data_IF_871074049402
#
_entry.id   IF_871074049402
#
_cell.length_a   1.000
_cell.length_b   1.000
_cell.length_c   1.000
_cell.angle_alpha   90.00
_cell.angle_beta   90.00
_cell.angle_gamma   90.00
#
_symmetry.space_group_name_H-M   'P 1'
#
loop_
_entity.id
_entity.type
_entity.pdbx_description
1 polymer ?
#
# COMPACT_ATOMS: atom_id res chain seq x y z
N UNK A 1 -2.69 -26.30 3.22
CA UNK A 1 -4.14 -26.26 3.34
C UNK A 1 -4.67 -24.83 3.28
N UNK A 2 -3.52 -23.81 3.84
CA UNK A 2 -3.25 -22.69 3.74
C UNK A 2 -3.77 -21.90 2.18
N UNK A 3 -2.66 -22.25 1.65
CA UNK A 3 -2.88 -22.19 0.13
C UNK A 3 -4.78 -22.08 -0.52
N UNK A 4 -5.35 -23.25 -0.25
CA UNK A 4 -6.18 -23.65 -0.67
C UNK A 4 -7.25 -22.92 -0.13
N UNK A 5 -7.16 -22.35 1.26
CA UNK A 5 -8.49 -22.04 1.90
C UNK A 5 -8.67 -20.70 1.58
N UNK A 6 -7.04 -19.99 1.35
CA UNK A 6 -6.62 -18.77 1.04
C UNK A 6 -7.55 -18.40 -0.43
N UNK A 7 -6.99 -19.10 -1.59
CA UNK A 7 -7.97 -19.55 -2.47
C UNK A 7 -8.71 -19.14 -2.65
N UNK A 8 -9.83 -19.51 -1.80
CA UNK A 8 -11.61 -19.95 -1.66
C UNK A 8 -11.62 -18.53 -1.19
N UNK A 9 -11.40 -17.71 -0.17
CA UNK A 9 -11.43 -16.71 0.28
C UNK A 9 -11.20 -15.59 -0.47
N UNK A 10 -10.20 -15.43 -1.54
CA UNK A 10 -9.72 -14.26 -2.74
C UNK A 10 -10.63 -14.75 -3.52
N UNK A 11 -11.28 -15.51 -4.22
CA UNK A 11 -11.99 -15.34 -5.55
C UNK A 11 -13.87 -15.03 -5.27
N UNK A 12 -14.09 -14.89 -3.78
CA UNK A 12 -15.03 -14.14 -3.22
C UNK A 12 -15.29 -13.30 -3.68
N UNK A 13 -17.45 -12.97 -4.16
CA UNK A 13 -17.40 -11.47 -4.57
C UNK A 13 -16.76 -10.63 -3.96
N UNK A 14 -17.02 -10.21 -2.28
CA UNK A 14 -16.38 -9.44 -1.69
C UNK A 14 -14.91 -9.43 -1.16
N UNK A 15 -14.02 -9.86 -2.09
CA UNK A 15 -12.42 -9.58 -2.51
C UNK A 15 -12.36 -9.31 -3.74
N UNK A 16 -11.47 -10.16 -4.31
CA UNK A 16 -11.36 -10.03 -5.93
C UNK A 16 -12.39 -10.52 -6.73
N UNK A 17 -13.26 -11.10 -6.24
CA UNK A 17 -14.61 -11.45 -7.22
C UNK A 17 -14.35 -12.05 -8.88
N UNK A 18 -13.70 -12.68 -8.85
CA UNK A 18 -12.57 -13.46 -9.89
C UNK A 18 -13.87 -15.11 -10.15
N UNK A 19 -14.39 -14.98 -11.65
CA UNK A 19 -14.51 -16.53 -12.02
C UNK A 19 -13.94 -16.58 -13.45
N UNK A 20 -14.72 -18.18 -13.97
CA UNK A 20 -14.07 -18.09 -15.01
C UNK A 20 -14.28 -17.09 -16.39
N UNK A 21 -15.34 -16.23 -15.86
CA UNK A 21 -15.25 -15.45 -16.89
C UNK A 21 -14.51 -13.97 -17.50
N UNK A 22 -13.30 -14.19 -16.25
CA UNK A 22 -12.41 -13.03 -15.84
C UNK A 22 -10.69 -13.73 -16.62
N UNK A 23 -10.21 -12.67 -17.19
CA UNK A 23 -8.92 -12.36 -17.99
C UNK A 23 -7.97 -12.10 -17.28
N UNK A 24 -7.28 -12.42 -16.31
CA UNK A 24 -6.23 -11.80 -15.38
C UNK A 24 -4.87 -11.59 -15.31
N UNK A 25 -4.61 -10.48 -14.94
CA UNK A 25 -2.95 -9.72 -15.57
C UNK A 25 -2.13 -9.76 -14.23
N UNK A 26 -1.52 -11.03 -13.44
CA UNK A 26 -0.73 -10.63 -12.18
C UNK A 26 0.74 -10.18 -12.53
N UNK A 27 0.84 -8.82 -12.38
CA UNK A 27 1.86 -7.81 -12.58
C UNK A 27 2.53 -8.08 -10.82
N UNK A 28 2.84 -8.90 -10.47
CA UNK A 28 3.43 -9.18 -9.35
C UNK A 28 4.22 -10.72 -9.88
N UNK A 29 5.43 -10.90 -8.97
CA UNK A 29 6.59 -11.98 -9.17
C UNK A 29 6.12 -12.89 -8.95
N UNK A 30 6.68 -13.72 -9.05
CA UNK A 30 6.31 -15.00 -8.61
C UNK A 30 6.79 -15.68 -7.48
N UNK A 31 8.07 -15.22 -7.53
CA UNK A 31 8.74 -15.27 -6.12
C UNK A 31 8.17 -14.87 -4.91
N UNK A 32 7.21 -13.70 -5.23
CA UNK A 32 6.76 -13.03 -4.12
C UNK A 32 5.14 -13.43 -3.62
N UNK A 33 4.94 -14.07 -2.44
CA UNK A 33 3.81 -15.35 -2.40
C UNK A 33 2.67 -15.71 -3.46
N UNK A 34 4.10 -16.19 -4.70
CA UNK A 34 3.64 -16.54 -5.61
C UNK A 34 3.06 -15.92 -6.47
N UNK A 35 2.68 -14.41 -6.65
CA UNK A 35 2.12 -13.67 -7.46
C UNK A 35 0.96 -13.77 -6.71
N UNK A 36 0.70 -13.01 -5.31
CA UNK A 36 -0.25 -12.87 -4.45
C UNK A 36 -1.18 -13.98 -4.47
N UNK A 37 -0.73 -15.20 -4.72
CA UNK A 37 -1.66 -16.37 -4.61
C UNK A 37 -2.50 -16.55 -6.31
N UNK A 38 -2.22 -15.94 -6.99
CA UNK A 38 -2.72 -15.65 -8.22
C UNK A 38 -2.84 -17.03 -9.29
N UNK A 39 -2.35 -18.09 -9.14
CA UNK A 39 -2.14 -18.74 -9.79
C UNK A 39 -3.04 -20.29 -9.20
N UNK A 40 -3.07 -20.42 -8.19
CA UNK A 40 -4.26 -20.98 -7.41
C UNK A 40 -5.48 -20.73 -7.36
N UNK A 41 -5.63 -19.59 -7.29
CA UNK A 41 -7.08 -18.56 -7.52
C UNK A 41 -7.47 -18.69 -9.26
N UNK A 42 -6.75 -18.64 -9.86
CA UNK A 42 -7.20 -18.58 -11.24
C UNK A 42 -7.40 -20.18 -11.81
N UNK A 43 -6.58 -21.09 -11.07
CA UNK A 43 -6.44 -22.18 -11.45
C UNK A 43 -7.69 -23.11 -10.90
N UNK A 44 -8.27 -22.37 -9.68
CA UNK A 44 -9.36 -22.79 -9.08
C UNK A 44 -10.80 -22.60 -9.46
N UNK A 45 -10.85 -20.97 -9.89
CA UNK A 45 -12.21 -20.39 -10.63
C UNK A 45 -12.13 -21.17 -12.11
N UNK A 46 -10.71 -20.90 -12.60
CA UNK A 46 -10.02 -21.39 -14.38
C UNK A 46 -10.98 -19.66 -15.47
N UNK A 47 -10.39 -19.16 -14.42
CA UNK A 47 -10.19 -17.78 -15.09
C UNK A 47 -8.77 -17.86 -16.17
N UNK A 48 -8.46 -17.21 -16.84
CA UNK A 48 -7.66 -16.82 -17.99
C UNK A 48 -6.30 -16.10 -17.24
N UNK A 49 -5.33 -16.61 -17.27
CA UNK A 49 -4.07 -15.90 -17.19
C UNK A 49 -2.96 -15.16 -18.35
N UNK A 50 -3.27 -14.10 -17.91
CA UNK A 50 -1.88 -13.26 -18.80
C UNK A 50 -0.74 -13.24 -18.14
N UNK A 51 0.62 -13.71 -18.66
CA UNK A 51 1.55 -13.29 -17.60
C UNK A 51 2.33 -12.38 -18.55
N UNK A 52 3.01 -11.49 -17.64
CA UNK A 52 3.70 -10.27 -18.56
C UNK A 52 4.86 -10.48 -19.08
N UNK A 53 5.37 -11.59 -18.50
CA UNK A 53 6.89 -12.12 -18.61
C UNK A 53 8.11 -11.12 -17.79
N UNK A 54 9.41 -10.78 -18.62
CA UNK A 54 9.87 -9.47 -18.18
C UNK A 54 9.42 -8.31 -18.18
N UNK A 55 8.40 -7.92 -19.02
CA UNK A 55 8.61 -6.49 -19.64
C UNK A 55 6.98 -5.96 -18.53
N UNK A 56 7.51 -5.25 -17.80
CA UNK A 56 6.60 -4.70 -16.48
C UNK A 56 6.66 -3.30 -16.92
N UNK A 57 7.05 -2.67 -17.81
CA UNK A 57 6.59 -0.97 -18.09
C UNK A 57 5.47 -0.93 -18.70
N UNK A 58 5.05 0.02 -18.45
CA UNK A 58 3.48 0.73 -18.95
C UNK A 58 3.10 0.86 -19.84
N UNK A 59 4.18 0.49 -21.02
CA UNK A 59 3.93 0.14 -22.97
C UNK A 59 3.50 -1.35 -23.14
N UNK A 60 4.09 -2.25 -22.74
CA UNK A 60 4.18 -3.64 -22.57
C UNK A 60 2.87 -3.81 -22.05
N UNK A 61 2.73 -3.43 -20.45
CA UNK A 61 1.39 -3.89 -19.83
C UNK A 61 0.21 -3.26 -20.64
N UNK A 62 0.38 -1.95 -21.29
CA UNK A 62 -0.83 -1.20 -22.27
C UNK A 62 -1.02 -2.29 -22.99
N UNK A 63 -0.30 -2.90 -24.10
CA UNK A 63 -0.25 -3.81 -24.98
C UNK A 63 -1.03 -4.83 -24.98
N UNK A 64 -0.57 -5.35 -23.78
CA UNK A 64 -1.06 -6.35 -22.96
C UNK A 64 -2.68 -6.82 -22.87
N UNK A 65 -2.91 -5.90 -21.91
CA UNK A 65 -4.12 -5.56 -22.16
C UNK A 65 -4.91 -5.19 -23.12
N UNK A 66 -4.74 -4.76 -23.85
CA UNK A 66 -5.52 -4.17 -24.88
C UNK A 66 -5.62 -5.30 -26.14
N UNK A 67 -4.21 -6.27 -25.90
CA UNK A 67 -4.81 -7.64 -26.70
C UNK A 67 -5.14 -8.50 -26.37
N UNK A 68 -5.16 -9.21 -24.91
CA UNK A 68 -5.92 -10.10 -24.31
C UNK A 68 -6.62 -9.88 -23.63
N UNK A 69 -7.37 -8.48 -23.64
CA UNK A 69 -8.26 -8.30 -23.14
C UNK A 69 -9.00 -8.29 -21.70
N UNK A 70 -7.77 -7.80 -21.00
CA UNK A 70 -7.49 -8.68 -19.51
C UNK A 70 -8.97 -7.55 -18.93
N UNK A 71 -9.28 -8.41 -17.62
CA UNK A 71 -11.16 -8.22 -17.51
C UNK A 71 -9.97 -7.13 -15.70
N UNK A 72 -8.97 -8.11 -15.09
CA UNK A 72 -8.23 -7.43 -14.01
C UNK A 72 -6.49 -7.75 -14.14
N UNK A 73 -6.44 -6.84 -13.43
CA UNK A 73 -4.80 -6.65 -13.19
C UNK A 73 -4.61 -6.24 -11.89
N UNK A 74 -3.11 -7.12 -11.69
CA UNK A 74 -2.98 -6.76 -9.83
C UNK A 74 -1.43 -6.06 -9.78
N UNK A 75 -1.35 -5.45 -8.74
CA UNK A 75 0.38 -4.87 -9.14
C UNK A 75 0.43 -3.68 -7.99
N UNK A 76 1.76 -3.15 -8.02
CA UNK A 76 2.04 -1.85 -6.84
C UNK A 76 1.87 -0.85 -7.50
N UNK A 77 1.64 0.20 -6.69
CA UNK A 77 1.81 1.82 -7.22
C UNK A 77 2.37 1.99 -8.12
N UNK A 78 3.61 1.70 -8.60
CA UNK A 78 5.13 2.16 -9.28
C UNK A 78 4.72 1.30 -10.56
N UNK A 79 3.79 0.34 -10.40
CA UNK A 79 3.57 -0.34 -11.76
C UNK A 79 2.56 0.45 -12.37
N UNK A 80 1.39 1.21 -11.95
CA UNK A 80 0.18 1.35 -11.91
C UNK A 80 0.25 3.15 -12.78
N UNK A 81 1.84 3.35 -12.28
CA UNK A 81 2.09 4.80 -12.45
C UNK A 81 2.27 4.63 -13.80
N UNK A 82 3.19 3.98 -14.31
CA UNK A 82 3.82 3.36 -15.55
C UNK A 82 2.95 3.48 -16.42
N UNK A 83 1.67 2.41 -15.82
CA UNK A 83 0.38 2.43 -17.05
C UNK A 83 -0.10 3.09 -17.64
N UNK A 84 -0.58 3.83 -16.45
CA UNK A 84 -1.34 5.40 -16.74
C UNK A 84 -0.55 6.39 -17.89
N UNK A 85 0.52 6.22 -16.81
CA UNK A 85 1.25 7.81 -18.54
C UNK A 85 1.66 6.83 -19.76
N UNK A 86 1.82 5.64 -20.15
CA UNK A 86 1.83 4.50 -21.30
C UNK A 86 0.32 4.69 -21.75
N UNK A 87 -0.81 4.21 -21.47
CA UNK A 87 -2.10 4.56 -21.71
C UNK A 87 -2.61 5.62 -22.03
N UNK A 88 -2.14 6.72 -21.03
CA UNK A 88 -2.32 8.23 -21.88
C UNK A 88 -1.52 8.75 -23.10
N UNK A 89 -0.18 7.78 -23.18
CA UNK A 89 0.87 8.56 -24.14
C UNK A 89 0.05 7.82 -25.01
N UNK A 90 -0.73 6.65 -25.97
CA UNK A 90 -1.36 6.12 -26.83
C UNK A 90 -2.60 6.43 -26.90
N UNK A 91 -3.58 7.08 -25.77
CA UNK A 91 -4.27 7.11 -26.18
C UNK A 91 -5.35 6.35 -26.04
N UNK A 92 -4.99 4.81 -25.51
CA UNK A 92 -6.02 4.19 -25.02
C UNK A 92 -6.40 4.46 -23.34
N UNK A 93 -8.04 3.75 -23.36
CA UNK A 93 -8.84 3.76 -22.34
C UNK A 93 -9.34 2.51 -21.84
N UNK A 94 -8.29 2.24 -21.72
CA UNK A 94 -8.59 0.20 -21.33
C UNK A 94 -9.51 -0.39 -21.21
N UNK A 95 -10.35 -0.38 -21.98
CA UNK A 95 -11.59 -0.91 -22.32
C UNK A 95 -12.24 -1.85 -21.65
N UNK A 96 -11.55 -3.12 -21.30
CA UNK A 96 -11.96 -4.01 -21.14
C UNK A 96 -11.53 -4.38 -19.09
N UNK A 97 -10.38 -3.30 -18.91
CA UNK A 97 -9.80 -3.82 -17.52
C UNK A 97 -10.83 -3.14 -16.66
N UNK A 98 -11.28 -3.71 -15.81
CA UNK A 98 -12.20 -3.50 -15.16
C UNK A 98 -12.41 -3.42 -13.49
N UNK A 99 -11.69 -3.65 -12.87
CA UNK A 99 -10.99 -3.82 -12.18
C UNK A 99 -8.91 -3.75 -11.97
N UNK A 100 -8.71 -3.31 -11.04
CA UNK A 100 -7.01 -3.05 -10.90
C UNK A 100 -7.17 -3.34 -9.45
N UNK A 101 -6.00 -4.33 -8.69
CA UNK A 101 -5.53 -4.73 -7.51
C UNK A 101 -4.28 -4.00 -7.03
N UNK A 102 -4.56 -2.96 -6.12
CA UNK A 102 -3.00 -2.52 -5.21
C UNK A 102 -2.86 -2.80 -4.17
N UNK A 103 -1.84 -3.14 -4.17
CA UNK A 103 -1.39 -3.70 -3.11
C UNK A 103 0.44 -3.32 -2.22
N UNK A 104 0.71 -3.88 -1.85
CA UNK A 104 2.08 -3.71 -1.21
C UNK A 104 2.72 -2.45 -0.76
N UNK A 105 2.34 -1.51 -0.79
CA UNK A 105 1.99 -0.47 -0.53
C UNK A 105 0.73 0.79 -0.55
N UNK A 106 0.60 1.73 0.26
CA UNK A 106 -0.22 2.51 -0.13
C UNK A 106 -0.61 3.20 -1.18
N UNK A 107 -2.09 3.12 -1.73
CA UNK A 107 -2.38 3.68 -2.98
C UNK A 107 -2.26 5.10 -2.96
N UNK A 108 -1.76 5.86 -3.88
CA UNK A 108 -1.79 7.34 -3.96
C UNK A 108 -3.60 8.04 -4.18
N UNK A 109 -4.26 8.94 -3.65
CA UNK A 109 -5.27 8.98 -4.06
C UNK A 109 -5.77 9.67 -5.20
N UNK A 110 -4.95 10.32 -5.94
CA UNK A 110 -4.88 10.61 -7.03
C UNK A 110 -4.68 9.59 -8.45
N UNK A 111 -4.27 8.27 -8.08
CA UNK A 111 -3.75 6.84 -8.66
C UNK A 111 -5.43 6.60 -8.91
N UNK A 112 -5.75 6.26 -7.30
CA UNK A 112 -7.35 5.75 -7.41
C UNK A 112 -8.73 6.53 -7.96
N UNK A 113 -8.14 8.09 -8.08
CA UNK A 113 -9.29 8.81 -8.84
C UNK A 113 -9.39 8.74 -10.54
N UNK A 114 -8.09 8.51 -10.93
CA UNK A 114 -7.44 8.21 -12.02
C UNK A 114 -8.01 7.03 -12.93
N UNK A 115 -8.06 6.23 -12.19
CA UNK A 115 -8.79 4.75 -12.42
C UNK A 115 -10.25 4.68 -12.33
N UNK A 116 -10.75 5.41 -11.57
CA UNK A 116 -12.52 5.61 -12.09
C UNK A 116 -12.75 6.53 -12.81
N UNK A 117 -12.52 7.64 -12.71
CA UNK A 117 -12.63 8.73 -13.41
C UNK A 117 -12.46 8.81 -15.08
N UNK A 118 -11.36 8.30 -15.19
CA UNK A 118 -10.62 8.35 -16.69
C UNK A 118 -11.12 7.01 -17.20
N UNK A 119 -10.44 5.95 -16.42
CA UNK A 119 -11.04 4.26 -17.59
C UNK A 119 -12.02 3.71 -17.03
N UNK A 120 -12.72 4.11 -15.75
CA UNK A 120 -13.87 3.44 -15.46
C UNK A 120 -13.67 1.91 -15.04
N UNK A 121 -12.75 2.05 -14.62
CA UNK A 121 -11.94 1.09 -13.45
C UNK A 121 -12.19 1.15 -12.26
N UNK A 122 -12.50 -0.04 -11.21
CA UNK A 122 -12.94 0.00 -9.65
C UNK A 122 -11.52 -0.70 -9.56
N UNK A 123 -11.46 0.08 -8.21
CA UNK A 123 -9.67 -0.02 -7.63
C UNK A 123 -9.70 -1.04 -6.16
N UNK A 124 -9.46 -2.25 -6.44
CA UNK A 124 -9.33 -2.86 -4.76
C UNK A 124 -8.05 -2.49 -4.22
N UNK A 125 -8.31 -1.58 -2.81
CA UNK A 125 -7.12 -2.06 -2.66
C UNK A 125 -7.14 -3.12 -1.30
N UNK A 126 -5.76 -3.22 -1.26
CA UNK A 126 -5.54 -4.83 -0.49
C UNK A 126 -4.26 -4.90 0.47
N UNK A 127 -4.39 -5.21 1.33
CA UNK A 127 -3.55 -5.47 2.46
C UNK A 127 -3.18 -6.73 2.66
N UNK A 128 -1.53 -7.51 3.08
CA UNK A 128 -1.35 -8.32 3.12
C UNK A 128 0.74 -8.74 3.24
N UNK A 129 0.89 -9.96 3.62
CA UNK A 129 2.05 -10.01 3.75
C UNK A 129 2.28 -11.76 3.53
N UNK A 130 3.95 -12.10 3.64
CA UNK A 130 4.32 -13.69 3.16
C UNK A 130 3.40 -14.48 4.64
N UNK A 131 3.29 -13.97 5.20
CA UNK A 131 2.61 -14.62 6.89
C UNK A 131 1.10 -14.31 6.95
N UNK A 132 0.49 -14.24 5.76
CA UNK A 132 -0.91 -14.14 5.43
C UNK A 132 -1.39 -14.71 4.57
N UNK A 133 -0.29 -15.41 3.56
CA UNK A 133 -0.55 -16.09 2.59
C UNK A 133 -1.25 -15.75 1.21
N UNK A 134 -1.21 -14.74 1.08
CA UNK A 134 -1.07 -13.52 1.23
C UNK A 134 -2.04 -12.23 1.88
N UNK A 135 -3.26 -13.06 1.72
CA UNK A 135 -4.22 -12.11 1.66
C UNK A 135 -4.89 -11.88 3.38
N UNK A 136 -4.54 -10.72 3.74
CA UNK A 136 -5.04 -10.31 4.56
C UNK A 136 -6.10 -9.23 4.63
N UNK A 137 -6.25 -8.36 3.82
CA UNK A 137 -7.77 -7.63 3.82
C UNK A 137 -7.97 -6.95 2.28
N UNK A 138 -9.28 -6.90 1.89
CA UNK A 138 -9.53 -6.01 0.53
C UNK A 138 -10.27 -5.25 1.01
N UNK A 139 -10.60 -4.61 0.22
CA UNK A 139 -11.50 -3.26 0.35
C UNK A 139 -12.79 -3.28 -1.13
N UNK A 140 -13.73 -3.83 -0.19
CA UNK A 140 -15.06 -3.98 -1.00
C UNK A 140 -15.97 -3.15 -0.12
N UNK A 141 -16.91 -2.07 -0.85
CA UNK A 141 -17.63 -1.29 -0.04
C UNK A 141 -19.18 -2.12 0.42
N UNK A 142 -19.68 -1.36 0.94
CA UNK A 142 -20.78 -2.62 1.62
C UNK A 142 -21.94 -1.63 1.02
N UNK A 143 -23.30 -2.37 0.90
CA UNK A 143 -24.61 -2.07 0.23
C UNK A 143 -24.97 -0.07 0.72
N UNK A 144 -24.42 -0.30 2.18
CA UNK A 144 -24.65 0.55 3.08
C UNK A 144 -24.03 2.04 2.06
N UNK A 145 -23.18 2.13 1.45
CA UNK A 145 -22.22 2.90 1.50
C UNK A 145 -22.51 3.42 -0.13
N UNK A 146 -23.68 2.86 -1.14
CA UNK A 146 -24.51 2.77 -2.27
C UNK A 146 -24.61 4.13 -2.44
N UNK A 147 -25.41 4.83 -1.12
CA UNK A 147 -26.22 6.36 -1.08
C UNK A 147 -25.24 7.54 -1.23
N UNK A 148 -23.80 6.99 -1.21
CA UNK A 148 -22.79 7.86 -0.56
C UNK A 148 -22.57 8.61 -2.24
N UNK A 149 -22.05 9.83 -2.07
CA UNK A 149 -20.76 10.51 -3.34
C UNK A 149 -20.02 9.62 -3.27
N UNK A 150 -19.33 9.84 -4.80
CA UNK A 150 -18.53 9.38 -5.57
C UNK A 150 -16.48 9.54 -4.85
N UNK A 151 -17.21 10.86 -4.17
CA UNK A 151 -16.07 11.22 -3.59
C UNK A 151 -16.03 10.57 -1.73
N UNK A 152 -17.13 10.09 -0.87
CA UNK A 152 -16.91 9.67 0.06
C UNK A 152 -16.77 8.17 -0.08
N UNK A 153 -17.30 8.04 -1.01
CA UNK A 153 -16.55 6.20 -1.52
C UNK A 153 -15.24 5.98 -1.89
N UNK A 154 -14.64 7.44 -2.45
CA UNK A 154 -13.35 7.02 -2.52
C UNK A 154 -12.74 7.17 -1.26
N UNK A 155 -13.00 8.01 -0.16
CA UNK A 155 -12.29 8.04 1.29
C UNK A 155 -12.23 6.56 1.64
N UNK A 156 -13.21 5.92 1.47
CA UNK A 156 -13.44 4.48 2.30
C UNK A 156 -12.62 3.97 1.85
N UNK A 157 -12.51 3.56 0.15
CA UNK A 157 -11.92 2.80 -1.10
C UNK A 157 -10.22 2.80 -0.33
N UNK A 158 -9.75 3.97 0.16
CA UNK A 158 -8.29 4.44 0.25
C UNK A 158 -7.83 3.62 1.55
N UNK A 159 -8.47 3.41 2.42
CA UNK A 159 -8.60 2.20 3.55
C UNK A 159 -7.89 0.89 2.82
N UNK A 160 -7.04 -0.09 3.37
CA UNK A 160 -6.90 -1.39 3.09
C UNK A 160 -7.89 -2.65 3.33
N UNK A 161 -9.34 -1.84 3.45
CA UNK A 161 -10.31 -2.35 4.10
C UNK A 161 -10.52 -3.74 5.00
N UNK A 162 -11.24 -5.00 4.53
CA UNK A 162 -11.80 -5.66 5.64
C UNK A 162 -10.93 -7.07 5.80
N UNK A 163 -11.13 -7.66 6.41
CA UNK A 163 -10.52 -9.38 6.45
C UNK A 163 -11.41 -9.90 5.92
N UNK A 164 -10.98 -10.84 5.32
CA UNK A 164 -12.43 -11.81 4.31
C UNK A 164 -12.89 -12.74 5.90
N UNK A 165 -13.69 -13.69 5.57
CA UNK A 165 -14.05 -14.81 6.49
C UNK A 165 -12.97 -15.38 6.17
N UNK A 166 -12.60 -15.73 7.58
CA UNK A 166 -11.59 -17.16 8.06
C UNK A 166 -10.44 -16.22 8.71
N UNK A 167 -10.40 -14.82 8.33
CA UNK A 167 -9.30 -14.22 9.39
C UNK A 167 -10.23 -12.87 9.91
N UNK A 168 -9.66 -13.26 11.79
CA UNK A 168 -9.69 -11.79 12.54
C UNK A 168 -8.73 -11.08 12.64
N UNK A 169 -8.58 -9.84 12.97
CA UNK A 169 -8.01 -8.90 13.04
C UNK A 169 -8.37 -8.25 14.79
N UNK A 170 -7.38 -7.35 15.18
CA UNK A 170 -7.22 -6.47 15.99
C UNK A 170 -5.90 -5.39 16.29
N UNK A 171 -6.69 -4.43 16.90
CA UNK A 171 -5.20 -3.48 17.61
C UNK A 171 -5.14 -3.57 19.11
N UNK A 172 -4.32 -3.26 19.79
CA UNK A 172 -3.39 -3.40 20.42
C UNK A 172 -2.78 -1.98 21.19
N UNK A 173 -2.71 -2.06 22.21
CA UNK A 173 -1.60 -1.09 22.86
C UNK A 173 -0.48 -0.82 22.27
N UNK A 174 0.47 0.03 21.59
CA UNK A 174 1.44 0.47 21.19
C UNK A 174 2.43 -0.55 22.32
N UNK A 175 2.86 -0.61 23.59
CA UNK A 175 3.50 -0.96 24.25
C UNK A 175 3.51 -1.86 25.15
N UNK A 176 2.31 -1.90 25.15
CA UNK A 176 1.94 -3.42 25.78
C UNK A 176 1.50 -4.61 25.14
N UNK A 177 0.82 -4.34 24.00
CA UNK A 177 0.52 -5.37 23.03
C UNK A 177 -0.33 -6.33 22.96
N UNK A 178 -1.27 -6.51 24.14
CA UNK A 178 -2.14 -6.98 24.83
C UNK A 178 -3.31 -6.60 24.91
N UNK A 179 -3.80 -5.26 25.08
CA UNK A 179 -4.81 -4.70 25.36
C UNK A 179 -5.67 -4.30 24.10
N UNK A 180 -6.14 -4.92 23.74
CA UNK A 180 -6.77 -4.93 22.86
C UNK A 180 -7.72 -3.44 22.29
N UNK A 181 -7.85 -2.39 21.67
CA UNK A 181 -8.25 -1.07 21.42
C UNK A 181 -9.64 -0.99 20.99
N UNK A 182 -10.47 -0.03 20.40
CA UNK A 182 -11.63 0.07 20.30
C UNK A 182 -11.66 0.15 18.34
N UNK A 183 -12.11 -0.36 18.16
CA UNK A 183 -12.89 -0.10 16.95
C UNK A 183 -13.81 1.19 15.94
N UNK A 184 -12.80 2.16 16.47
CA UNK A 184 -13.50 3.65 16.20
C UNK A 184 -12.77 4.68 15.13
N UNK A 185 -12.16 4.26 14.21
CA UNK A 185 -11.49 4.81 13.42
C UNK A 185 -10.47 5.74 13.39
N UNK A 186 -10.76 5.70 14.69
CA UNK A 186 -8.91 7.05 15.65
C UNK A 186 -8.39 6.70 16.19
N UNK A 187 -8.37 5.69 17.01
CA UNK A 187 -7.27 5.11 18.04
C UNK A 187 -6.65 4.53 17.34
N UNK A 188 -5.42 4.22 17.06
CA UNK A 188 -4.11 3.45 16.45
C UNK A 188 -3.21 2.50 17.55
N UNK A 189 -2.95 1.34 17.02
CA UNK A 189 -2.68 -0.01 17.94
C UNK A 189 -1.92 -0.71 16.54
N UNK A 190 -0.91 -1.60 17.10
CA UNK A 190 -0.26 -3.01 16.44
C UNK A 190 -1.46 -3.22 16.21
N UNK A 191 -1.11 -3.52 14.87
CA UNK A 191 -2.34 -4.79 13.72
C UNK A 191 -2.14 -6.08 14.27
N UNK A 192 -2.58 -6.47 14.33
CA UNK A 192 -2.62 -7.94 15.03
C UNK A 192 -3.68 -8.99 14.12
N UNK A 193 -3.31 -10.23 14.02
CA UNK A 193 -4.20 -11.23 12.52
C UNK A 193 -4.35 -12.26 13.07
N UNK A 194 -4.90 -12.94 12.71
CA UNK A 194 -5.26 -14.77 13.09
C UNK A 194 -6.43 -15.21 12.28
N UNK A 195 -6.01 -16.50 11.53
CA UNK A 195 -6.66 -16.59 10.82
C UNK A 195 -6.64 -18.52 10.53
N UNK A 196 -7.26 -19.13 9.33
CA UNK A 196 -6.84 -20.18 9.03
C UNK A 196 -5.64 -20.77 8.10
N UNK A 197 -5.26 -19.72 7.45
CA UNK A 197 -3.62 -19.35 6.48
C UNK A 197 -2.92 -18.41 6.85
N UNK A 198 -3.00 -18.20 8.64
CA UNK A 198 -1.90 -16.66 8.93
C UNK A 198 -1.00 -18.09 9.52
N UNK A 199 0.19 -17.48 9.64
CA UNK A 199 1.61 -17.64 9.64
C UNK A 199 1.64 -18.67 11.30
N UNK A 200 2.14 -19.78 11.45
CA UNK A 200 2.20 -20.37 12.95
C UNK A 200 3.58 -20.30 13.54
N UNK A 201 4.37 -20.14 12.31
CA UNK A 201 5.89 -20.62 12.70
C UNK A 201 6.46 -20.46 11.43
N UNK A 202 7.59 -19.81 11.59
CA UNK A 202 8.48 -19.65 10.15
C UNK A 202 9.48 -21.04 10.17
N UNK A 203 9.74 -21.06 9.12
CA UNK A 203 10.30 -22.15 8.81
C UNK A 203 12.01 -22.36 9.18
N UNK A 204 12.44 -23.57 9.21
CA UNK A 204 13.59 -23.82 10.48
C UNK A 204 13.15 -23.18 11.93
N UNK A 205 12.39 -22.44 12.40
CA UNK A 205 12.31 -22.43 13.77
C UNK A 205 11.37 -22.98 14.72
N UNK A 206 12.06 -23.53 15.80
CA UNK A 206 10.85 -23.91 16.50
C UNK A 206 9.92 -23.28 17.60
N UNK A 207 10.15 -22.21 17.51
CA UNK A 207 9.72 -21.13 18.41
C UNK A 207 7.67 -20.89 17.39
N UNK A 208 7.03 -20.60 18.10
CA UNK A 208 5.75 -20.13 17.62
C UNK A 208 5.87 -18.48 17.02
N UNK A 209 4.97 -18.33 15.89
CA UNK A 209 5.84 -16.48 15.52
C UNK A 209 4.38 -15.87 16.06
N UNK A 210 3.37 -16.73 16.69
CA UNK A 210 2.32 -16.31 17.43
C UNK A 210 2.22 -15.74 19.02
N UNK A 211 1.56 -14.41 19.30
CA UNK A 211 1.22 -14.19 20.78
C UNK A 211 1.03 -15.74 21.87
N UNK A 212 0.74 -14.96 22.86
CA UNK A 212 0.43 -16.25 24.15
C UNK A 212 -0.97 -16.43 23.92
N UNK A 213 -1.93 -15.27 23.44
CA UNK A 213 -3.07 -15.40 22.71
C UNK A 213 -3.59 -16.08 21.61
N UNK A 214 -2.23 -16.61 20.81
CA UNK A 214 -2.90 -16.91 18.81
C UNK A 214 -2.88 -16.24 18.21
N UNK A 215 -2.48 -14.83 18.44
CA UNK A 215 -2.44 -13.64 17.41
C UNK A 215 -0.72 -13.42 16.99
N UNK A 216 -1.29 -12.90 15.18
CA UNK A 216 0.57 -13.08 14.68
C UNK A 216 0.38 -11.60 14.58
N UNK A 217 1.64 -10.80 15.06
CA UNK A 217 1.78 -9.25 15.42
C UNK A 217 2.13 -8.67 13.98
N UNK A 218 1.60 -8.30 13.12
CA UNK A 218 2.34 -7.96 11.75
C UNK A 218 3.11 -6.71 11.42
N UNK A 219 3.53 -5.91 12.60
CA UNK A 219 4.31 -4.90 12.49
C UNK A 219 3.81 -3.72 12.05
N UNK A 220 2.85 -3.62 11.79
CA UNK A 220 2.04 -2.17 11.07
C UNK A 220 1.21 -1.76 12.58
N UNK A 221 1.08 -0.22 11.95
CA UNK A 221 0.28 0.38 12.78
C UNK A 221 -0.82 0.61 12.02
N UNK A 222 -2.12 0.12 12.84
CA UNK A 222 -3.14 1.10 12.31
C UNK A 222 -4.76 1.39 12.80
N UNK A 223 -5.68 2.04 12.41
CA UNK A 223 -6.84 2.14 12.81
C UNK A 223 -7.70 1.54 12.25
N UNK A 224 -8.72 0.83 12.95
CA UNK A 224 -10.34 0.15 12.99
C UNK A 224 -11.72 1.13 13.10
N UNK A 225 -12.25 1.19 11.66
CA UNK A 225 -13.36 1.53 12.02
C UNK A 225 -14.56 0.79 12.31
N UNK A 226 -15.62 0.97 12.82
CA UNK A 226 -16.81 0.66 13.21
C UNK A 226 -17.40 -0.97 12.11
N UNK A 227 -17.03 -0.68 11.38
CA UNK A 227 -17.65 -1.12 9.94
C UNK A 227 -16.42 -2.57 9.64
N UNK A 228 -15.13 -2.21 10.57
CA UNK A 228 -13.96 -3.30 10.35
C UNK A 228 -12.65 -3.02 9.20
N UNK A 229 -13.47 -1.64 8.84
CA UNK A 229 -12.20 -1.05 7.53
C UNK A 229 -11.19 -1.06 8.44
N UNK A 230 -10.19 -1.41 7.71
CA UNK A 230 -8.57 -1.31 8.36
C UNK A 230 -7.80 0.26 7.37
N UNK A 231 -7.60 0.95 8.47
CA UNK A 231 -6.51 1.95 7.89
C UNK A 231 -5.45 2.18 8.24
N UNK A 232 -4.62 1.36 7.19
CA UNK A 232 -2.96 1.38 7.81
C UNK A 232 -2.29 2.60 7.95
N UNK A 233 -1.61 3.36 9.21
CA UNK A 233 -1.43 4.25 9.21
C UNK A 233 0.51 4.66 8.99
N UNK A 234 1.17 3.54 9.28
CA UNK A 234 3.00 3.11 9.22
C UNK A 234 2.87 1.35 9.32
N UNK A 235 4.55 1.35 9.20
CA UNK A 235 5.00 0.26 9.80
C UNK A 235 5.68 1.12 10.91
N UNK A 236 5.41 -0.07 12.16
CA UNK A 236 6.03 0.80 13.90
C UNK A 236 7.15 0.84 13.52
N UNK A 237 8.33 0.25 12.91
CA UNK A 237 9.72 0.58 12.43
C UNK A 237 9.59 1.80 11.56
N UNK A 238 8.82 2.54 10.36
CA UNK A 238 8.89 3.49 10.17
C UNK A 238 8.52 4.80 10.56
N UNK A 239 7.55 4.92 11.08
CA UNK A 239 6.79 5.56 12.06
C UNK A 239 8.03 6.96 12.49
N UNK A 240 7.86 8.19 12.33
CA UNK A 240 8.83 8.91 13.10
C UNK A 240 8.48 9.53 14.50
N UNK A 241 9.14 9.77 15.52
CA UNK A 241 9.45 10.21 17.16
C UNK A 241 9.54 11.06 17.08
N UNK A 242 9.10 12.13 16.79
CA UNK A 242 9.21 13.89 16.74
C UNK A 242 8.35 13.70 18.61
N UNK A 243 9.19 14.50 19.44
CA UNK A 243 9.52 14.92 20.36
C UNK A 243 8.51 14.21 21.18
N UNK A 244 8.03 13.16 21.27
CA UNK A 244 7.16 12.10 21.76
C UNK A 244 5.46 11.79 21.02
N UNK A 245 5.59 12.02 19.96
CA UNK A 245 4.12 12.38 19.19
C UNK A 245 4.82 11.48 17.79
N UNK A 246 3.82 11.03 17.24
CA UNK A 246 4.20 10.00 16.08
C UNK A 246 3.42 10.60 14.66
N UNK A 247 4.72 10.97 13.84
CA UNK A 247 4.23 11.17 12.58
C UNK A 247 4.13 10.40 11.58
N UNK A 248 2.85 9.79 10.96
CA UNK A 248 3.33 8.43 9.77
C UNK A 248 4.17 9.03 8.68
N UNK A 249 5.20 8.21 8.45
CA UNK A 249 6.10 8.22 6.89
C UNK A 249 4.74 8.29 5.82
N UNK A 250 3.98 7.47 5.58
CA UNK A 250 2.85 7.18 4.36
C UNK A 250 1.71 8.34 4.07
N UNK A 251 1.65 8.78 5.26
CA UNK A 251 0.88 10.28 5.51
C UNK A 251 1.55 11.32 4.57
N UNK A 252 2.74 11.66 4.89
CA UNK A 252 3.85 12.61 4.21
C UNK A 252 4.36 12.42 2.76
N UNK A 253 4.47 10.79 2.29
CA UNK A 253 4.59 10.50 1.21
C UNK A 253 3.71 10.79 -0.08
N UNK A 254 2.44 10.47 1.09
CA UNK A 254 0.81 10.80 0.01
C UNK A 254 1.18 11.78 -0.75
N UNK A 255 1.45 13.28 0.50
CA UNK A 255 0.84 14.11 0.07
C UNK A 255 2.14 14.90 -0.78
N UNK A 256 3.30 14.39 -0.35
CA UNK A 256 4.71 14.69 -1.31
C UNK A 256 4.27 14.31 -2.72
N UNK A 257 3.64 13.13 -3.01
CA UNK A 257 3.44 12.75 -4.15
C UNK A 257 2.18 13.18 -4.81
N UNK A 258 1.42 13.66 -4.21
CA UNK A 258 -0.06 14.67 -4.91
C UNK A 258 0.72 15.94 -5.25
N UNK A 259 1.80 16.28 -5.18
CA UNK A 259 2.58 17.28 -5.98
C UNK A 259 2.54 17.27 -7.41
N UNK A 260 2.27 17.89 -8.31
CA UNK A 260 2.06 17.49 -9.65
C UNK A 260 3.74 17.32 -10.53
N UNK A 261 4.87 17.97 -9.63
CA UNK A 261 5.86 18.35 -9.91
C UNK A 261 6.87 17.03 -9.28
N UNK A 262 6.32 16.02 -8.53
CA UNK A 262 7.25 15.28 -7.86
C UNK A 262 6.48 13.48 -8.23
N UNK A 263 7.54 12.60 -8.75
CA UNK A 263 7.52 11.40 -9.02
C UNK A 263 7.11 10.41 -8.49
N UNK A 264 8.30 10.36 -7.40
CA UNK A 264 8.46 9.37 -6.26
C UNK A 264 8.47 10.36 -5.27
N UNK A 265 8.26 9.82 -4.19
CA UNK A 265 8.58 10.17 -2.40
C UNK A 265 8.69 9.52 -1.66
N UNK A 266 9.46 9.48 -0.35
CA UNK A 266 9.77 8.65 0.71
C UNK A 266 10.07 9.48 1.88
N UNK A 267 9.55 9.22 3.04
CA UNK A 267 9.62 10.17 3.93
C UNK A 267 10.35 9.31 4.91
N UNK A 268 11.02 9.44 5.49
CA UNK A 268 12.36 9.28 6.63
C UNK A 268 12.75 9.74 7.94
N UNK A 269 12.43 9.36 8.93
CA UNK A 269 13.24 9.56 10.43
C UNK A 269 14.31 10.19 10.02
N UNK A 270 14.55 11.43 10.30
CA UNK A 270 16.34 11.83 10.52
C UNK A 270 16.37 12.01 12.12
N UNK A 271 17.51 12.00 12.66
CA UNK A 271 18.34 12.27 13.85
C UNK A 271 18.03 13.43 14.24
N UNK A 272 17.61 13.83 15.23
CA UNK A 272 17.38 15.56 15.52
C UNK A 272 17.58 16.45 17.06
N UNK A 273 18.76 16.47 17.34
CA UNK A 273 18.96 16.93 18.97
C UNK A 273 18.16 17.35 19.82
N UNK A 274 16.95 17.75 19.24
CA UNK A 274 15.65 18.48 20.49
C UNK A 274 14.57 17.58 20.23
N UNK A 275 14.17 16.40 19.21
CA UNK A 275 12.98 15.99 19.13
C UNK A 275 13.05 14.41 18.69
N UNK A 276 14.49 14.33 19.42
CA UNK A 276 15.01 12.52 18.86
C UNK A 276 14.94 12.57 17.46
N UNK A 277 13.74 12.83 16.40
CA UNK A 277 13.47 12.62 15.13
C UNK A 277 13.06 13.71 14.59
N UNK A 278 12.87 13.79 13.67
CA UNK A 278 12.33 14.38 12.80
C UNK A 278 12.19 14.13 11.21
N UNK A 279 11.14 14.47 10.52
CA UNK A 279 10.76 13.76 9.12
C UNK A 279 11.67 14.81 8.06
N UNK A 280 12.39 14.16 7.39
CA UNK A 280 12.64 14.38 6.08
C UNK A 280 11.83 13.88 4.99
N UNK A 281 12.17 14.49 3.79
CA UNK A 281 11.26 13.44 2.41
C UNK A 281 12.81 14.04 1.31
N UNK A 282 12.75 12.52 0.66
CA UNK A 282 13.37 12.13 -0.42
C UNK A 282 12.92 11.84 -1.65
N UNK A 283 12.49 13.05 -2.65
CA UNK A 283 12.05 12.51 -3.38
C UNK A 283 12.62 12.76 -5.20
N UNK A 284 11.81 12.39 -6.47
CA UNK A 284 12.56 12.31 -7.69
C UNK A 284 11.50 13.28 -8.02
N UNK A 285 12.03 14.17 -8.87
CA UNK A 285 11.25 15.24 -9.44
C UNK A 285 10.64 14.87 -10.57
N UNK A 286 9.28 15.12 -10.98
CA UNK A 286 8.87 14.82 -12.18
C UNK A 286 10.08 15.51 -13.47
N UNK A 287 9.37 14.37 -14.47
CA UNK A 287 10.22 14.80 -15.55
C UNK A 287 10.07 16.56 -16.08
N UNK A 288 11.23 17.52 -16.21
CA UNK A 288 11.24 18.85 -16.70
C UNK A 288 10.93 19.62 -15.69
N UNK A 289 11.12 19.07 -14.02
CA UNK A 289 10.28 19.88 -12.85
C UNK A 289 11.55 20.62 -12.30
N UNK A 290 11.28 21.94 -12.26
CA UNK A 290 12.40 22.78 -11.68
C UNK A 290 11.79 22.80 -9.93
N UNK A 291 10.75 22.17 -9.51
CA UNK A 291 10.81 22.13 -8.10
C UNK A 291 11.61 22.24 -6.89
N UNK A 292 11.56 23.57 -5.91
CA UNK A 292 12.75 23.60 -4.94
C UNK A 292 12.19 23.01 -3.61
N UNK A 293 13.02 22.65 -2.96
CA UNK A 293 12.65 22.29 -1.03
C UNK A 293 11.37 23.20 -1.09
N UNK A 294 11.67 24.40 -0.82
CA UNK A 294 10.80 25.21 -0.35
C UNK A 294 9.41 25.36 -0.46
N UNK A 295 9.52 25.16 -2.30
CA UNK A 295 7.90 24.82 -2.79
C UNK A 295 7.52 23.77 -2.10
N UNK A 296 7.79 22.60 -2.06
CA UNK A 296 7.45 21.30 -1.42
C UNK A 296 7.02 21.14 -0.09
N UNK A 297 8.22 21.75 0.30
CA UNK A 297 7.75 21.97 2.26
C UNK A 297 6.56 22.73 2.06
N UNK A 298 6.27 24.24 1.52
CA UNK A 298 5.30 25.34 1.52
C UNK A 298 3.51 24.26 1.29
N UNK A 299 3.79 23.12 0.14
CA UNK A 299 2.58 22.47 -0.03
C UNK A 299 2.29 21.52 0.90
N UNK A 300 2.83 21.30 2.18
CA UNK A 300 2.81 20.99 3.34
C UNK A 300 1.60 20.97 4.16
N UNK A 301 2.43 22.82 4.30
CA UNK A 301 1.31 23.95 4.84
C UNK A 301 -0.09 23.68 5.38
N UNK A 302 -1.01 23.46 4.43
CA UNK A 302 -2.52 23.65 4.79
C UNK A 302 -3.03 22.07 4.62
N UNK A 303 -1.96 20.90 4.70
CA UNK A 303 -2.43 19.77 4.68
C UNK A 303 -2.60 18.96 5.74
N UNK A 304 -0.93 19.19 6.44
CA UNK A 304 -0.87 18.30 8.09
C UNK A 304 -0.59 19.91 8.81
N UNK A 305 -0.52 19.47 10.38
CA UNK A 305 -0.15 20.40 11.66
C UNK A 305 1.22 20.43 11.51
N UNK A 306 1.86 21.61 12.05
CA UNK A 306 2.92 22.54 11.78
C UNK A 306 4.38 21.45 12.05
N UNK A 307 3.91 20.86 13.01
CA UNK A 307 4.84 20.20 13.72
C UNK A 307 5.39 18.69 13.01
N UNK A 308 4.08 18.67 12.08
CA UNK A 308 4.34 17.19 10.67
C UNK A 308 5.03 17.81 9.98
N UNK A 309 5.08 19.35 9.56
CA UNK A 309 5.90 19.55 8.82
C UNK A 309 7.33 18.64 8.34
N UNK A 310 7.90 18.20 7.04
CA UNK A 310 9.35 18.21 6.84
C UNK A 310 10.36 18.91 7.35
N UNK A 311 11.16 19.07 7.61
CA UNK A 311 12.64 19.79 8.12
C UNK A 311 13.40 19.75 7.08
N UNK A 312 13.36 19.08 6.18
CA UNK A 312 14.30 18.83 4.76
C UNK A 312 13.43 17.81 3.66
N UNK A 313 13.46 18.51 2.41
CA UNK A 313 13.38 18.09 1.08
C UNK A 313 14.80 17.32 0.55
N UNK A 314 15.31 16.53 -0.15
CA UNK A 314 16.12 15.74 -0.66
C UNK A 314 15.84 15.72 -2.17
N UNK A 315 16.65 16.20 -2.89
CA UNK A 315 16.37 15.61 -4.50
C UNK A 315 17.14 14.72 -4.48
N UNK A 316 16.99 13.79 -5.12
CA UNK A 316 17.44 12.68 -6.07
C UNK A 316 17.69 12.13 -7.15
N UNK A 317 18.74 11.28 -8.10
CA UNK A 317 17.76 11.05 -9.23
C UNK A 317 16.90 9.51 -9.03
N UNK A 318 17.42 8.72 -7.81
CA UNK A 318 16.78 7.50 -7.67
C UNK A 318 16.27 7.25 -6.40
N UNK A 319 15.47 6.22 -6.01
CA UNK A 319 15.33 5.92 -4.37
C UNK A 319 15.27 4.49 -4.95
N UNK A 320 15.96 3.54 -3.91
CA UNK A 320 16.25 1.99 -4.46
C UNK A 320 15.05 1.30 -3.78
N UNK A 321 14.97 0.70 -4.33
CA UNK A 321 13.66 -0.23 -4.18
C UNK A 321 13.91 -1.63 -4.15
N UNK A 322 13.32 -2.60 -3.39
CA UNK A 322 13.15 -3.92 -3.84
C UNK A 322 12.84 -4.58 -5.08
N UNK A 323 12.98 -6.29 -4.70
CA UNK A 323 12.88 -6.31 -6.22
C UNK A 323 11.14 -6.61 -6.24
N UNK A 324 10.53 -5.80 -5.13
CA UNK A 324 9.01 -5.78 -5.48
C UNK A 324 8.38 -4.18 -5.49
N UNK A 325 9.48 -3.48 -5.96
CA UNK A 325 8.77 -2.60 -6.63
C UNK A 325 8.63 -1.47 -4.67
N UNK A 326 9.19 -1.99 -3.68
CA UNK A 326 8.79 -1.40 -2.53
C UNK A 326 9.92 -0.28 -2.06
N UNK A 327 9.62 0.79 -1.69
CA UNK A 327 10.96 1.62 -1.51
C UNK A 327 11.95 0.85 -0.22
N UNK A 328 13.33 1.12 -0.15
CA UNK A 328 14.07 0.75 0.78
C UNK A 328 13.99 1.82 1.72
N UNK A 329 13.17 2.17 2.39
CA UNK A 329 13.69 3.37 3.68
C UNK A 329 14.84 2.68 4.25
N UNK A 330 15.19 1.50 4.89
CA UNK A 330 16.51 1.71 5.61
C UNK A 330 17.72 1.92 4.75
N UNK A 331 17.77 1.74 3.36
CA UNK A 331 18.79 2.55 2.94
C UNK A 331 18.89 3.96 2.69
N UNK A 332 17.97 4.32 2.70
CA UNK A 332 17.44 5.55 2.70
C UNK A 332 18.33 6.44 4.35
N UNK A 333 17.36 5.92 5.24
CA UNK A 333 18.15 6.18 6.54
C UNK A 333 19.46 6.09 6.81
N UNK A 334 20.20 4.94 6.36
CA UNK A 334 21.62 5.08 6.57
C UNK A 334 22.08 5.77 6.03
N UNK A 335 21.83 6.16 4.67
CA UNK A 335 22.15 7.67 3.69
C UNK A 335 22.23 9.02 4.14
N UNK A 336 20.70 8.77 4.69
CA UNK A 336 20.68 10.55 4.85
C UNK A 336 19.75 11.27 6.51
N UNK A 337 19.42 9.93 7.22
CA UNK A 337 19.46 10.08 8.62
C UNK A 337 20.17 10.92 9.63
N UNK A 338 21.26 11.46 9.43
CA UNK A 338 22.04 11.85 10.37
C UNK A 338 22.33 13.79 9.53
N UNK A 339 21.73 14.27 8.37
CA UNK A 339 21.53 15.13 7.60
C UNK A 339 21.17 16.58 8.31
N UNK A 340 20.57 16.06 9.63
CA UNK A 340 19.84 17.60 10.26
C UNK A 340 21.04 17.78 11.37
N UNK A 341 21.71 16.87 12.05
CA UNK A 341 22.71 17.25 12.60
C UNK A 341 23.90 17.87 12.05
N UNK A 342 24.19 17.75 10.86
CA UNK A 342 25.14 18.14 9.78
C UNK A 342 25.04 20.02 9.30
N UNK A 343 23.69 20.14 9.40
CA UNK A 343 22.99 21.53 9.14
C UNK A 343 23.22 22.45 9.85
N UNK A 344 23.38 22.23 11.28
CA UNK A 344 22.97 22.89 12.69
C UNK A 344 24.87 23.26 12.95
N UNK A 345 25.85 22.47 12.38
CA UNK A 345 27.03 23.02 12.54
C UNK A 345 27.63 23.89 11.38
N UNK A 346 26.70 24.52 10.78
CA UNK A 346 27.28 25.88 9.43
C UNK A 346 26.56 26.93 10.31
#
# INVERSE_FOLDING_TARGET
RSTVLQSYAGAMPDSLNLSARDIMLPVVPMFHVNAWGTPYIAAMVGCTLVLPGPGLDGASLTALIDEYKVTIALGVPTIWQGLLLAAKAVNSSLPTLKRNVIGGSACPPAMMKTFRDVYDCETIHAWGMTETSPLGSLNQLKSKHNALSDDEKLQIRLSQGRPPFGVEVRITEQEKGMVEQPNDGNTSGNLQIRGHWIINAYYGKNESALTEDGWFDTGDIATIDADGFINLQDRAKDLIKSGGEWISSVELENIAMGHPKIAMAAAIAAIHRKWDERPIIIAIKAQDSDITEAELLHYFSDKIAKWQIPDRVIFVDSIPLTGTGKMLKKDLREQFGSVLLESETN
#
